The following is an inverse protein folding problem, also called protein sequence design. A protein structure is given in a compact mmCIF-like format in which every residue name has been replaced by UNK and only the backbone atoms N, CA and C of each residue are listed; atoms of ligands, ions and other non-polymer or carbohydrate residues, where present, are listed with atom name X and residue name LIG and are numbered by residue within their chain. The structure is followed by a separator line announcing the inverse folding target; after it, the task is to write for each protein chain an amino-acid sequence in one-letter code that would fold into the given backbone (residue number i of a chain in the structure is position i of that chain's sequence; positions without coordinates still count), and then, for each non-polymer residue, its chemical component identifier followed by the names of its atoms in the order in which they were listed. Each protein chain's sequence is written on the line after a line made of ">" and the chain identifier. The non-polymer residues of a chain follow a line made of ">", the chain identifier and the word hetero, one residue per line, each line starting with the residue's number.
data_IF_045471833235
#
_entry.id   IF_045471833235
#
_cell.length_a   1.000
_cell.length_b   1.000
_cell.length_c   1.000
_cell.angle_alpha   90.00
_cell.angle_beta   90.00
_cell.angle_gamma   90.00
#
_symmetry.space_group_name_H-M   'P 1'
#
loop_
_entity.id
_entity.type
_entity.pdbx_description
1 polymer ?
#
# COMPACT_ATOMS: atom_id res chain seq x y z
N UNK A 1 -13.14 -21.16 7.59
CA UNK A 1 -12.80 -19.01 7.20
C UNK A 1 -12.14 -18.83 6.00
N UNK A 2 -13.09 -18.14 5.37
CA UNK A 2 -12.56 -17.78 3.80
C UNK A 2 -10.79 -17.21 4.11
N UNK A 3 -9.75 -17.47 3.38
CA UNK A 3 -8.80 -16.74 3.61
C UNK A 3 -8.44 -15.27 2.48
N UNK A 4 -7.32 -14.89 2.50
CA UNK A 4 -6.95 -13.65 1.15
C UNK A 4 -5.94 -14.80 -0.04
N UNK A 5 -6.69 -14.70 -0.74
CA UNK A 5 -5.47 -14.52 -1.75
C UNK A 5 -5.12 -13.46 -2.47
N UNK A 6 -3.76 -13.53 -2.35
CA UNK A 6 -3.06 -12.11 -2.64
C UNK A 6 -2.21 -12.65 -3.83
N UNK A 7 -2.59 -11.17 -4.89
CA UNK A 7 -2.18 -11.15 -6.02
C UNK A 7 -1.04 -10.16 -6.20
N UNK A 8 0.00 -10.03 -6.80
CA UNK A 8 0.75 -8.92 -7.45
C UNK A 8 1.56 -9.15 -8.67
N UNK A 9 1.71 -7.84 -9.59
CA UNK A 9 1.99 -7.88 -10.22
C UNK A 9 2.27 -5.90 -11.25
N UNK A 10 2.69 -6.26 -12.27
CA UNK A 10 3.13 -4.49 -12.66
C UNK A 10 1.79 -3.65 -13.20
N UNK A 11 0.36 -4.62 -12.93
CA UNK A 11 -0.57 -4.15 -13.39
C UNK A 11 -1.89 -4.80 -12.80
N UNK A 12 -3.36 -4.61 -13.48
CA UNK A 12 -4.49 -5.48 -12.88
C UNK A 12 -4.60 -6.14 -13.52
N UNK A 13 -4.43 -5.99 -14.77
CA UNK A 13 -4.17 -7.19 -16.21
C UNK A 13 -2.74 -8.10 -15.87
N UNK A 14 -2.08 -8.28 -15.30
CA UNK A 14 -1.07 -8.70 -14.79
C UNK A 14 -0.60 -9.01 -13.90
N UNK A 15 -1.36 -10.06 -13.04
CA UNK A 15 -1.48 -10.10 -11.77
C UNK A 15 -1.26 -11.93 -11.25
N UNK A 16 -0.31 -12.03 -10.59
CA UNK A 16 -0.20 -13.51 -10.10
C UNK A 16 0.05 -13.96 -8.59
N UNK A 17 -0.46 -15.00 -8.48
CA UNK A 17 -0.79 -15.30 -6.80
C UNK A 17 0.60 -15.68 -6.37
N UNK A 18 0.35 -14.42 -5.15
CA UNK A 18 1.96 -15.05 -4.21
C UNK A 18 1.50 -15.34 -2.83
N UNK A 19 2.20 -16.48 -2.27
CA UNK A 19 2.35 -16.51 -0.85
C UNK A 19 2.70 -15.31 0.55
N UNK A 20 1.82 -14.69 1.04
CA UNK A 20 1.91 -14.14 2.09
C UNK A 20 3.52 -14.57 3.19
N UNK A 21 3.29 -14.22 3.95
CA UNK A 21 4.18 -13.83 5.08
C UNK A 21 5.92 -14.73 4.93
N UNK A 22 6.59 -14.34 3.76
CA UNK A 22 7.24 -15.15 3.21
C UNK A 22 8.37 -14.67 3.89
N UNK A 23 9.54 -15.34 4.19
CA UNK A 23 10.88 -14.96 5.01
C UNK A 23 11.81 -13.93 4.21
N UNK A 24 12.40 -13.64 5.09
CA UNK A 24 13.53 -12.57 4.26
C UNK A 24 14.20 -13.06 2.96
N UNK A 25 14.41 -12.04 2.11
CA UNK A 25 14.78 -12.54 0.82
C UNK A 25 13.53 -12.85 -0.22
N UNK A 26 12.87 -12.78 0.12
CA UNK A 26 11.74 -14.17 -0.14
C UNK A 26 10.78 -12.94 -1.15
N UNK A 27 10.89 -12.18 -1.57
CA UNK A 27 10.12 -11.07 -2.27
C UNK A 27 9.77 -11.00 -3.83
N UNK A 28 8.60 -11.19 -4.03
CA UNK A 28 7.81 -11.03 -5.70
C UNK A 28 8.76 -10.32 -6.26
N UNK A 29 9.10 -10.72 -7.30
CA UNK A 29 10.28 -9.39 -8.13
C UNK A 29 8.58 -9.04 -9.04
N UNK A 30 8.80 -7.49 -9.39
CA UNK A 30 7.64 -7.06 -10.25
C UNK A 30 8.48 -6.25 -11.36
N UNK A 31 8.37 -5.87 -12.43
CA UNK A 31 9.50 -5.13 -13.87
C UNK A 31 8.32 -4.76 -14.62
N UNK A 32 8.53 -3.18 -15.12
CA UNK A 32 7.59 -2.85 -16.29
C UNK A 32 8.32 -2.03 -17.15
N UNK A 33 8.41 -1.39 -18.02
CA UNK A 33 9.57 -0.60 -18.85
C UNK A 33 9.71 0.92 -17.83
N UNK A 34 8.59 1.12 -16.60
CA UNK A 34 8.41 2.10 -15.81
C UNK A 34 9.40 2.26 -14.95
N UNK A 35 9.20 0.82 -13.95
CA UNK A 35 9.33 0.42 -12.80
C UNK A 35 10.08 -1.05 -12.23
N UNK A 36 11.03 -0.88 -11.86
CA UNK A 36 11.91 -2.05 -11.33
C UNK A 36 11.56 -2.38 -9.60
N UNK A 37 11.54 -3.44 -9.35
CA UNK A 37 11.14 -3.63 -7.55
C UNK A 37 10.82 -5.05 -7.28
N UNK A 38 10.52 -4.89 -5.71
CA UNK A 38 9.76 -6.14 -5.59
C UNK A 38 8.93 -5.82 -4.64
N UNK A 39 8.09 -6.86 -4.17
CA UNK A 39 6.76 -6.64 -3.48
C UNK A 39 7.12 -8.23 -2.43
N UNK A 40 6.65 -7.79 -0.70
CA UNK A 40 6.20 -8.45 0.01
C UNK A 40 5.08 -7.86 0.93
N UNK A 41 4.02 -9.35 0.88
CA UNK A 41 2.72 -8.80 2.05
C UNK A 41 2.99 -9.89 2.90
N UNK A 42 2.24 -8.99 4.28
CA UNK A 42 2.51 -9.38 5.42
C UNK A 42 1.10 -9.52 6.04
N UNK A 43 0.21 -10.71 6.41
CA UNK A 43 -0.86 -10.67 7.08
C UNK A 43 -1.20 -11.43 7.97
N UNK A 44 -1.70 -10.69 9.37
CA UNK A 44 -2.31 -11.19 11.01
C UNK A 44 -3.12 -12.07 11.08
N UNK A 45 -3.40 -13.50 10.71
CA UNK A 45 -4.29 -13.80 11.09
C UNK A 45 -4.98 -14.00 12.31
N UNK A 46 -6.45 -13.62 13.18
CA UNK A 46 -6.77 -13.76 14.55
C UNK A 46 -6.67 -15.45 15.03
N UNK A 47 -7.18 -16.37 13.59
CA UNK A 47 -7.16 -17.74 14.05
C UNK A 47 -5.86 -18.89 14.40
N UNK A 48 -5.02 -18.31 13.29
CA UNK A 48 -3.07 -19.11 13.35
C UNK A 48 -2.42 -18.47 14.69
N UNK A 49 -1.78 -19.74 15.59
CA UNK A 49 -0.73 -19.54 16.18
C UNK A 49 0.34 -18.35 15.03
N UNK A 50 0.52 -17.35 14.80
CA UNK A 50 1.55 -16.72 14.81
C UNK A 50 2.79 -17.25 13.75
N UNK A 51 2.38 -17.33 12.26
CA UNK A 51 3.55 -18.00 11.42
C UNK A 51 4.78 -17.44 11.75
N UNK A 52 6.06 -18.19 11.73
CA UNK A 52 7.38 -18.03 12.31
C UNK A 52 7.82 -16.13 12.14
N UNK A 53 7.72 -16.06 10.73
CA UNK A 53 7.99 -15.71 9.92
C UNK A 53 6.97 -13.89 10.21
N UNK A 54 5.87 -14.13 9.67
CA UNK A 54 4.69 -13.22 9.91
C UNK A 54 4.80 -12.62 11.29
N UNK A 55 5.49 -13.73 12.33
CA UNK A 55 5.44 -13.61 13.95
C UNK A 55 6.54 -12.67 14.53
N UNK A 56 7.59 -12.79 13.56
CA UNK A 56 9.01 -11.94 13.57
C UNK A 56 8.91 -10.86 13.08
N UNK A 57 7.93 -10.27 11.89
CA UNK A 57 7.41 -8.70 11.72
C UNK A 57 6.73 -8.40 13.01
N UNK A 58 5.60 -8.79 12.84
CA UNK A 58 4.40 -8.68 14.13
C UNK A 58 5.13 -8.53 15.14
N UNK A 59 5.63 -9.11 15.64
CA UNK A 59 5.84 -9.16 17.16
C UNK A 59 6.98 -8.00 17.66
N UNK A 60 7.63 -7.20 16.41
CA UNK A 60 8.75 -6.04 16.53
C UNK A 60 7.64 -5.19 17.28
N UNK A 61 8.38 -4.41 18.43
CA UNK A 61 7.46 -3.37 19.23
C UNK A 61 6.49 -2.71 18.70
N UNK A 62 7.41 -1.82 17.46
CA UNK A 62 6.52 -0.89 16.41
C UNK A 62 5.47 -1.44 15.48
N UNK A 63 5.43 -2.85 15.20
CA UNK A 63 4.30 -3.55 14.93
C UNK A 63 3.33 -4.14 15.60
N UNK A 64 3.19 -4.27 16.97
CA UNK A 64 2.30 -4.33 17.67
C UNK A 64 1.16 -4.30 17.13
N UNK A 65 0.36 -3.43 17.03
CA UNK A 65 -0.81 -3.19 16.17
C UNK A 65 -1.13 -3.37 15.20
N UNK A 66 -0.24 -3.47 14.29
CA UNK A 66 -0.11 -3.57 12.99
C UNK A 66 -0.80 -5.14 12.35
N UNK A 67 -1.59 -5.21 11.60
CA UNK A 67 -1.96 -6.09 11.50
C UNK A 67 -1.90 -7.06 9.61
N UNK A 68 -1.50 -6.21 8.69
CA UNK A 68 -0.86 -6.42 7.93
C UNK A 68 -0.29 -5.53 7.09
N UNK A 69 0.58 -5.41 6.15
CA UNK A 69 1.85 -4.74 5.52
C UNK A 69 1.68 -5.30 4.08
N UNK A 70 2.05 -3.87 3.46
CA UNK A 70 2.10 -3.99 1.91
C UNK A 70 3.71 -3.53 1.72
N UNK A 71 4.86 -4.24 1.92
CA UNK A 71 6.04 -3.89 1.52
C UNK A 71 6.75 -3.49 -0.16
N UNK A 72 6.94 -2.64 -0.48
CA UNK A 72 7.80 -2.82 -1.79
C UNK A 72 8.85 -2.22 -1.54
N UNK A 73 10.19 -2.45 -2.31
CA UNK A 73 10.97 -2.06 -2.51
C UNK A 73 11.55 -1.73 -4.26
N UNK A 74 11.89 -0.78 -4.62
CA UNK A 74 11.97 -0.37 -5.92
C UNK A 74 12.16 0.85 -6.59
N UNK A 75 12.67 1.24 -7.70
CA UNK A 75 13.22 2.71 -8.29
C UNK A 75 11.97 2.57 -9.78
N UNK A 76 11.88 4.19 -10.32
CA UNK A 76 11.92 4.43 -11.04
C UNK A 76 12.64 4.00 -12.03
N UNK A 77 12.23 4.01 -13.43
CA UNK A 77 13.78 3.91 -14.70
C UNK A 77 13.12 5.01 -15.19
N UNK A 78 12.91 6.21 -15.08
CA UNK A 78 12.72 7.54 -15.58
C UNK A 78 12.30 8.58 -14.65
N UNK A 79 13.09 9.41 -15.08
CA UNK A 79 12.89 11.27 -13.79
C UNK A 79 11.63 10.98 -13.56
N UNK A 80 10.96 11.70 -12.79
CA UNK A 80 9.49 11.76 -12.23
C UNK A 80 9.84 12.85 -11.35
N UNK A 81 9.07 13.61 -11.18
CA UNK A 81 8.56 14.52 -9.66
C UNK A 81 8.17 13.67 -9.11
N UNK A 82 8.31 13.80 -7.42
CA UNK A 82 7.33 12.79 -7.15
C UNK A 82 6.14 12.87 -6.49
N UNK A 83 5.67 13.94 -6.52
CA UNK A 83 4.02 14.43 -6.49
C UNK A 83 3.50 14.17 -7.49
N UNK A 84 3.58 13.15 -9.06
CA UNK A 84 2.98 12.45 -9.46
C UNK A 84 2.84 11.39 -9.53
N UNK A 85 3.30 10.91 -8.14
CA UNK A 85 3.33 9.50 -7.84
C UNK A 85 2.65 9.20 -7.07
N UNK A 86 1.44 8.71 -7.34
CA UNK A 86 0.50 8.15 -6.66
C UNK A 86 0.04 6.74 -5.72
N UNK A 87 -0.14 6.48 -4.58
CA UNK A 87 -0.42 4.87 -3.92
C UNK A 87 -1.95 4.76 -3.16
N UNK A 88 -2.50 3.60 -3.48
CA UNK A 88 -3.85 3.65 -2.44
C UNK A 88 -4.43 3.07 -3.25
N UNK A 89 -6.34 3.00 -3.58
CA UNK A 89 -6.88 2.32 -3.56
C UNK A 89 -7.44 2.31 -5.22
N UNK A 90 -7.77 1.54 -5.99
CA UNK A 90 -8.94 1.21 -6.85
C UNK A 90 -9.47 0.21 -6.94
N UNK A 91 -10.66 0.76 -7.73
CA UNK A 91 -12.28 -0.53 -7.97
C UNK A 91 -12.71 -0.43 -9.31
N UNK A 92 -12.79 -1.95 -9.57
CA UNK A 92 -13.45 -2.39 -10.88
C UNK A 92 -14.48 -1.59 -10.99
N UNK A 93 -15.18 -1.72 -10.59
CA UNK A 93 -16.60 -1.06 -10.61
C UNK A 93 -17.60 -0.32 -8.86
N UNK A 94 -18.00 0.47 -9.00
CA UNK A 94 -19.29 1.61 -8.70
C UNK A 94 -19.05 1.15 -7.49
N UNK A 95 -19.03 1.59 -6.25
CA UNK A 95 -19.17 1.37 -5.12
C UNK A 95 -20.54 1.24 -4.33
N UNK A 96 -21.21 0.50 -3.85
CA UNK A 96 -22.54 0.42 -3.26
C UNK A 96 -22.21 1.13 -1.48
N UNK A 97 -22.30 2.55 -1.67
CA UNK A 97 -21.99 3.08 -0.18
C UNK A 97 -22.99 3.11 0.05
N UNK A 98 -23.40 2.66 1.87
CA UNK A 98 -24.22 2.76 2.82
C UNK A 98 -24.94 3.99 3.09
N UNK A 99 -26.08 4.35 2.98
CA UNK A 99 -27.11 5.43 3.69
C UNK A 99 -26.11 6.35 4.83
N UNK A 100 -25.78 7.59 4.38
CA UNK A 100 -24.91 8.04 6.00
C UNK A 100 -23.23 8.25 5.30
N UNK A 101 -22.64 8.03 4.27
CA UNK A 101 -21.61 7.25 3.86
C UNK A 101 -20.73 8.70 3.97
N UNK A 102 -21.60 9.39 2.68
CA UNK A 102 -21.37 11.50 2.43
C UNK A 102 -20.69 11.74 3.98
N UNK A 103 -20.80 11.55 5.14
CA UNK A 103 -20.22 12.12 6.20
C UNK A 103 -18.94 11.57 6.97
N UNK A 104 -18.63 9.94 6.61
CA UNK A 104 -17.54 9.39 6.69
C UNK A 104 -16.58 9.59 5.43
N UNK A 105 -16.55 9.68 4.76
CA UNK A 105 -16.28 10.75 3.15
C UNK A 105 -15.29 12.03 3.68
N UNK A 106 -16.40 13.16 4.32
CA UNK A 106 -15.99 14.39 4.64
C UNK A 106 -14.73 14.21 6.13
N UNK A 107 -14.52 13.12 6.60
CA UNK A 107 -13.83 12.27 7.77
C UNK A 107 -12.53 12.18 7.13
N UNK A 108 -12.28 11.68 6.27
CA UNK A 108 -11.43 10.59 5.62
C UNK A 108 -10.33 12.05 4.95
N UNK A 109 -10.55 13.22 4.68
CA UNK A 109 -9.83 14.67 4.25
C UNK A 109 -9.51 14.92 5.49
N UNK A 110 -10.62 15.03 6.73
CA UNK A 110 -10.02 15.60 8.50
C UNK A 110 -8.84 14.80 8.67
N UNK A 111 -8.54 13.31 8.06
CA UNK A 111 -7.44 12.81 8.45
C UNK A 111 -6.09 12.33 8.09
N UNK A 112 -6.26 12.82 6.68
CA UNK A 112 -5.46 12.90 5.43
C UNK A 112 -5.68 14.13 4.69
N UNK A 113 -5.01 14.99 4.60
CA UNK A 113 -5.55 16.29 3.64
C UNK A 113 -4.94 16.10 2.40
N UNK A 114 -4.07 14.70 1.93
CA UNK A 114 -3.38 14.48 0.92
C UNK A 114 -4.34 13.71 -0.33
N UNK A 115 -5.46 13.19 0.96
CA UNK A 115 -5.69 11.79 0.06
C UNK A 115 -7.01 13.00 -0.81
N UNK A 116 -6.92 11.78 -2.25
CA UNK A 116 -7.81 12.53 -3.27
C UNK A 116 -8.53 11.35 -3.65
N UNK A 117 -9.61 11.33 -3.82
CA UNK A 117 -10.99 10.68 -4.02
C UNK A 117 -11.75 10.66 -5.21
N UNK A 118 -12.37 9.89 -6.26
CA UNK A 118 -13.61 9.27 -6.85
C UNK A 118 -14.12 8.24 -6.20
N UNK A 119 -15.30 8.45 -5.57
CA UNK A 119 -15.85 7.43 -4.95
C UNK A 119 -17.17 7.28 -5.33
N UNK A 120 -17.99 8.07 -6.30
CA UNK A 120 -18.71 8.47 -7.32
C UNK A 120 -18.94 7.45 -8.71
N UNK A 121 -17.21 7.87 -9.02
CA UNK A 121 -17.48 7.35 -10.48
C UNK A 121 -17.62 5.51 -11.01
N UNK A 122 -17.64 4.98 -11.91
CA UNK A 122 -17.88 3.57 -12.48
C UNK A 122 -16.98 3.34 -12.22
N UNK A 123 -15.68 3.60 -12.21
CA UNK A 123 -14.45 2.97 -11.28
C UNK A 123 -13.94 3.99 -10.07
N UNK A 124 -14.24 3.45 -9.12
CA UNK A 124 -13.66 4.72 -7.60
C UNK A 124 -12.25 4.27 -7.59
N UNK A 125 -11.70 5.50 -7.09
CA UNK A 125 -10.22 5.52 -6.41
C UNK A 125 -10.14 6.44 -5.30
N UNK A 126 -9.25 6.08 -4.64
CA UNK A 126 -8.70 6.86 -3.17
C UNK A 126 -7.38 6.79 -3.19
N UNK A 127 -6.59 7.62 -3.40
CA UNK A 127 -5.07 7.79 -3.95
C UNK A 127 -4.50 8.71 -2.91
N UNK A 128 -3.17 8.81 -2.74
CA UNK A 128 -2.32 9.36 -1.69
C UNK A 128 -1.05 9.48 -2.56
N UNK A 129 -0.24 10.94 -2.63
CA UNK A 129 1.14 11.28 -2.65
C UNK A 129 2.00 9.55 -2.73
N UNK A 130 2.49 8.99 -2.75
CA UNK A 130 3.21 7.63 -2.49
C UNK A 130 4.22 8.03 -1.27
N UNK A 131 5.00 8.74 -1.29
CA UNK A 131 6.08 9.33 -0.22
C UNK A 131 6.10 9.95 1.07
N UNK A 132 4.28 10.52 0.96
CA UNK A 132 3.83 11.17 1.97
C UNK A 132 2.68 10.06 2.77
N UNK A 133 2.34 9.33 1.82
CA UNK A 133 1.20 7.73 2.40
C UNK A 133 2.36 6.65 3.61
N UNK A 134 3.34 6.12 2.92
CA UNK A 134 4.40 5.44 3.19
C UNK A 134 4.39 5.62 5.22
N UNK A 135 3.88 4.73 5.86
CA UNK A 135 4.26 5.23 7.21
C UNK A 135 6.05 4.88 7.76
N UNK A 136 6.34 3.87 7.06
CA UNK A 136 7.91 3.53 6.76
C UNK A 136 8.33 3.68 5.57
N UNK A 137 9.43 4.15 5.63
CA UNK A 137 9.66 4.43 3.97
C UNK A 137 11.49 4.94 4.11
N UNK A 138 12.48 4.24 3.50
CA UNK A 138 13.73 4.52 3.61
C UNK A 138 14.27 4.79 1.86
N UNK A 139 14.73 5.94 2.09
CA UNK A 139 15.57 5.89 0.63
C UNK A 139 17.13 5.91 0.30
N UNK A 140 17.53 5.64 -0.23
CA UNK A 140 19.42 5.41 -0.71
C UNK A 140 19.49 5.68 -2.21
N UNK A 141 20.84 6.27 -2.57
CA UNK A 141 21.43 5.93 -3.54
C UNK A 141 21.36 5.00 -3.99
N UNK A 142 21.31 4.49 -5.35
CA UNK A 142 21.76 3.55 -6.11
C UNK A 142 22.60 3.55 -7.33
N UNK A 143 23.56 2.46 -8.00
CA UNK A 143 23.89 2.88 -9.47
C UNK A 143 22.54 2.75 -10.55
N UNK A 144 22.28 3.24 -11.18
CA UNK A 144 20.93 3.26 -12.35
C UNK A 144 21.11 2.01 -12.90
N UNK A 145 22.36 1.12 -13.11
CA UNK A 145 22.37 0.43 -13.97
C UNK A 145 22.82 -1.25 -12.58
N UNK A 146 22.42 -0.88 -11.08
CA UNK A 146 22.83 -1.79 -10.37
C UNK A 146 21.66 -2.78 -10.76
N UNK A 147 21.67 -4.21 -10.38
CA UNK A 147 20.54 -5.09 -10.74
C UNK A 147 19.85 -5.38 -9.59
N UNK A 148 18.15 -5.78 -9.07
CA UNK A 148 17.99 -6.15 -8.42
C UNK A 148 18.20 -7.09 -6.96
N UNK A 149 19.34 -8.01 -7.89
CA UNK A 149 20.23 -8.64 -6.91
C UNK A 149 21.18 -7.57 -6.19
N UNK A 150 21.68 -6.99 -6.45
CA UNK A 150 22.48 -5.97 -5.68
C UNK A 150 22.11 -5.04 -4.71
N UNK A 151 20.58 -5.39 -4.62
CA UNK A 151 19.86 -4.24 -3.26
C UNK A 151 19.82 -4.86 -2.02
N UNK A 152 19.80 -4.21 -1.24
CA UNK A 152 19.49 -4.43 -0.10
C UNK A 152 18.76 -5.60 0.42
N UNK A 153 18.66 -7.38 0.99
CA UNK A 153 17.97 -8.22 1.46
C UNK A 153 16.25 -7.85 1.44
N UNK A 154 15.30 -8.16 1.05
CA UNK A 154 14.16 -7.49 1.00
C UNK A 154 13.53 -9.06 0.93
N UNK A 155 11.95 -8.92 1.95
CA UNK A 155 12.11 -8.20 2.70
C UNK A 155 12.59 -8.46 3.87
N UNK A 156 13.05 -7.46 4.53
CA UNK A 156 14.13 -7.02 5.53
C UNK A 156 14.07 -7.86 6.62
N UNK A 157 15.13 -8.43 7.54
CA UNK A 157 14.86 -9.45 8.47
C UNK A 157 14.04 -9.25 9.71
N UNK A 158 14.48 -7.52 9.80
CA UNK A 158 14.34 -6.74 10.89
C UNK A 158 13.08 -5.45 10.32
N UNK A 159 11.37 -5.21 10.67
CA UNK A 159 10.97 -4.06 10.34
C UNK A 159 11.57 -3.01 10.48
N UNK A 160 11.39 -2.43 8.99
CA UNK A 160 12.01 -0.90 8.30
C UNK A 160 11.58 -0.13 9.98
N UNK A 161 12.86 0.06 10.35
CA UNK A 161 12.78 1.37 11.52
C UNK A 161 12.66 2.73 11.26
N UNK A 162 12.23 3.70 11.90
CA UNK A 162 12.40 5.49 11.59
C UNK A 162 13.78 5.03 11.07
N UNK A 163 14.44 5.25 9.96
CA UNK A 163 15.62 6.13 9.72
C UNK A 163 15.03 7.53 8.88
N UNK A 164 15.56 8.39 9.41
CA UNK A 164 14.88 9.89 9.03
C UNK A 164 16.42 10.10 7.82
N UNK A 165 17.47 10.03 8.14
CA UNK A 165 18.28 10.27 7.75
C UNK A 165 17.76 10.51 6.12
N UNK A 166 17.30 9.24 5.62
CA UNK A 166 17.04 8.66 3.99
C UNK A 166 15.79 9.83 3.68
N UNK A 167 15.37 10.56 4.58
CA UNK A 167 13.84 11.52 3.80
C UNK A 167 14.28 12.58 4.02
N UNK A 168 15.36 13.16 4.43
CA UNK A 168 16.03 14.66 4.59
C UNK A 168 16.84 14.81 2.87
N UNK A 169 17.06 13.84 2.26
CA UNK A 169 17.75 13.78 0.74
C UNK A 169 16.45 14.07 -0.14
N UNK A 170 15.23 14.04 -0.01
CA UNK A 170 13.70 14.02 -0.21
C UNK A 170 13.11 15.73 0.37
N UNK A 171 14.03 16.32 0.44
CA UNK A 171 13.47 17.72 1.24
C UNK A 171 12.75 17.63 2.50
N UNK A 172 12.54 16.41 3.12
CA UNK A 172 11.62 16.21 4.40
C UNK A 172 12.55 16.94 5.67
N UNK A 173 11.97 17.80 6.46
CA UNK A 173 12.89 17.99 7.51
C UNK A 173 13.04 17.09 8.25
N UNK A 174 14.21 16.51 9.04
CA UNK A 174 14.42 15.70 10.26
C UNK A 174 13.94 15.17 11.38
N UNK A 175 12.87 14.31 10.94
CA UNK A 175 11.36 14.39 11.46
C UNK A 175 11.71 13.72 13.10
N UNK A 176 12.96 13.35 13.71
CA UNK A 176 12.92 12.47 14.73
C UNK A 176 12.22 11.48 15.50
N UNK A 177 11.82 10.90 13.69
CA UNK A 177 11.02 9.42 13.73
C UNK A 177 9.00 9.48 13.29
N UNK A 178 8.64 10.72 13.92
CA UNK A 178 7.50 10.92 13.60
C UNK A 178 7.26 11.34 12.44
N UNK A 179 6.46 10.49 11.96
CA UNK A 179 5.71 9.70 10.76
C UNK A 179 4.46 10.68 10.50
N UNK A 180 3.97 11.72 11.63
CA UNK A 180 3.47 12.34 11.40
C UNK A 180 3.58 14.10 10.96
N UNK A 181 4.51 14.25 10.99
CA UNK A 181 5.81 15.41 10.59
C UNK A 181 6.12 15.47 9.58
N UNK A 182 6.44 14.03 9.06
CA UNK A 182 7.09 14.03 7.27
C UNK A 182 5.77 13.82 6.94
N UNK A 183 4.47 13.45 6.83
CA UNK A 183 3.64 13.73 6.10
C UNK A 183 2.74 14.80 6.66
N UNK A 184 2.81 15.33 7.54
CA UNK A 184 2.39 16.90 7.56
C UNK A 184 2.94 18.14 6.68
N UNK A 185 4.18 17.56 6.55
CA UNK A 185 5.32 18.33 5.89
C UNK A 185 4.97 18.09 4.31
N UNK A 186 5.14 16.91 3.92
CA UNK A 186 4.99 16.93 2.23
C UNK A 186 3.24 17.16 2.38
N UNK A 187 2.59 16.96 2.90
CA UNK A 187 0.94 17.44 2.64
C UNK A 187 1.44 19.06 2.61
N UNK A 188 1.71 19.58 2.84
CA UNK A 188 1.74 20.90 3.24
C UNK A 188 2.75 22.13 1.99
N UNK A 189 3.54 21.10 2.12
CA UNK A 189 4.97 21.56 1.10
C UNK A 189 4.73 21.19 -0.50
N UNK A 190 3.95 19.42 -0.81
CA UNK A 190 4.48 18.68 -1.69
C UNK A 190 5.60 18.08 -1.23
N UNK A 191 5.98 17.35 -2.58
CA UNK A 191 7.60 16.74 -2.60
C UNK A 191 7.62 17.17 -3.99
N UNK A 192 8.42 18.27 -3.70
CA UNK A 192 8.73 18.60 -5.42
C UNK A 192 10.80 18.02 -5.50
N UNK A 193 10.87 16.60 -5.52
CA UNK A 193 11.77 16.53 -5.54
C UNK A 193 11.60 15.46 -6.59
N UNK A 194 12.80 15.68 -7.74
CA UNK A 194 12.58 14.92 -8.87
C UNK A 194 13.53 13.18 -8.57
N UNK A 195 13.21 11.96 -8.74
CA UNK A 195 13.18 10.82 -8.46
C UNK A 195 13.59 9.78 -9.68
N UNK A 196 14.26 8.86 -9.72
CA UNK A 196 14.93 8.39 -10.66
C UNK A 196 15.53 6.93 -10.91
N UNK A 197 16.27 6.61 -11.56
CA UNK A 197 16.75 5.43 -11.70
C UNK A 197 17.90 4.90 -10.61
N UNK A 198 18.42 6.32 -9.89
CA UNK A 198 19.39 5.61 -8.64
C UNK A 198 19.09 6.25 -7.70
N UNK A 199 17.18 6.53 -7.60
CA UNK A 199 16.24 6.47 -6.07
C UNK A 199 15.82 5.10 -6.25
N UNK A 200 16.64 4.29 -4.78
CA UNK A 200 15.76 3.48 -4.46
C UNK A 200 15.33 3.47 -3.17
N UNK A 201 14.08 3.12 -3.54
CA UNK A 201 12.97 3.01 -2.51
C UNK A 201 12.70 2.08 -1.41
N UNK A 202 12.53 1.96 -0.64
CA UNK A 202 11.62 0.46 0.52
C UNK A 202 10.87 1.36 1.37
N UNK A 203 9.69 0.74 0.75
CA UNK A 203 8.32 1.26 1.56
C UNK A 203 7.61 0.26 2.28
N UNK A 204 7.15 0.49 3.76
CA UNK A 204 6.35 -0.28 4.22
C UNK A 204 5.00 0.53 4.51
N UNK A 205 3.66 -0.18 3.80
CA UNK A 205 2.66 0.45 4.12
C UNK A 205 1.99 -0.29 5.18
N UNK A 206 1.81 -0.40 6.04
CA UNK A 206 1.23 -0.73 7.13
C UNK A 206 0.32 -0.37 8.10
N UNK A 207 -1.01 -1.36 8.62
CA UNK A 207 -1.94 -0.58 9.56
C UNK A 207 -2.79 -1.61 10.61
N UNK A 208 -2.92 -0.98 11.22
CA UNK A 208 -4.03 -2.09 12.44
C UNK A 208 -5.27 -2.26 12.82
N UNK A 209 -5.76 -1.44 11.69
CA UNK A 209 -7.84 -1.23 11.87
C UNK A 209 -8.09 -2.30 10.98
N UNK A 210 -7.66 -3.28 10.32
CA UNK A 210 -8.02 -4.07 9.51
C UNK A 210 -7.96 -5.88 10.16
N UNK A 211 -8.79 -6.09 10.56
CA UNK A 211 -8.69 -7.55 11.05
C UNK A 211 -8.92 -8.72 10.12
N UNK A 212 -7.68 -9.62 9.51
CA UNK A 212 -8.10 -10.63 8.88
C UNK A 212 -8.25 -12.03 9.83
N UNK A 213 -9.14 -13.05 9.63
CA UNK A 213 -9.92 -13.37 8.30
C UNK A 213 -11.09 -12.19 8.34
N UNK A 214 -11.95 -11.83 8.87
CA UNK A 214 -12.72 -10.88 9.66
C UNK A 214 -13.33 -9.68 8.27
N UNK A 215 -12.27 -9.24 7.55
CA UNK A 215 -12.21 -7.85 6.80
C UNK A 215 -12.74 -7.37 7.62
N UNK A 216 -12.95 -6.61 9.00
CA UNK A 216 -13.66 -5.93 9.93
C UNK A 216 -12.13 -4.68 10.17
N UNK A 217 -13.06 -3.40 9.81
CA UNK A 217 -12.75 -2.47 10.12
C UNK A 217 -12.82 -1.99 11.33
N UNK A 218 -11.81 -1.69 12.63
CA UNK A 218 -11.84 -0.64 13.52
C UNK A 218 -11.78 0.47 13.23
N UNK A 219 -12.97 1.72 14.09
CA UNK A 219 -12.85 2.69 13.29
C UNK A 219 -12.50 3.38 15.29
N UNK A 220 -12.35 4.53 14.97
CA UNK A 220 -12.22 5.11 16.53
C UNK A 220 -13.83 5.60 17.26
N UNK A 221 -13.63 5.05 18.73
CA UNK A 221 -15.16 4.90 19.24
C UNK A 221 -15.28 3.68 19.55
N UNK A 222 -14.71 2.47 19.01
CA UNK A 222 -15.12 0.83 18.92
C UNK A 222 -16.02 0.48 18.25
N UNK A 223 -16.28 1.37 17.26
CA UNK A 223 -17.40 1.06 15.81
C UNK A 223 -16.52 0.14 15.33
N UNK A 224 -16.94 -1.29 14.55
CA UNK A 224 -16.68 -2.58 13.99
C UNK A 224 -17.26 -2.20 12.73
N UNK A 225 -17.20 -2.60 11.36
CA UNK A 225 -17.46 -1.97 10.38
C UNK A 225 -17.06 -3.65 9.76
N UNK A 226 -18.03 -4.70 9.45
CA UNK A 226 -18.03 -5.64 8.51
C UNK A 226 -17.77 -4.95 6.75
N UNK A 227 -16.50 -5.47 6.55
CA UNK A 227 -16.43 -4.60 5.14
C UNK A 227 -16.91 -6.21 4.16
N UNK A 228 -17.06 -7.30 4.74
CA UNK A 228 -17.00 -8.70 3.80
C UNK A 228 -18.88 -8.22 3.29
N UNK A 229 -19.79 -7.73 4.02
CA UNK A 229 -21.02 -7.22 3.55
C UNK A 229 -21.01 -6.53 2.61
N UNK A 230 -19.83 -5.64 2.18
CA UNK A 230 -19.88 -4.74 1.01
C UNK A 230 -18.88 -5.19 -0.28
N UNK A 231 -18.49 -6.40 -0.27
CA UNK A 231 -17.35 -7.39 -0.67
C UNK A 231 -19.04 -8.25 -1.94
N UNK A 232 -19.59 -7.89 -2.44
CA UNK A 232 -20.88 -8.23 -3.30
C UNK A 232 -20.50 -9.13 -4.04
N UNK A 233 -19.38 -9.67 -4.70
CA UNK A 233 -19.36 -10.68 -5.39
C UNK A 233 -17.67 -11.43 -4.91
N UNK A 234 -18.36 -12.35 -4.97
CA UNK A 234 -17.22 -13.50 -5.36
C UNK A 234 -16.35 -13.51 -6.26
N UNK A 235 -14.91 -13.34 -5.83
CA UNK A 235 -13.97 -13.18 -6.70
C UNK A 235 -13.77 -11.77 -7.29
N UNK A 236 -14.28 -10.78 -6.32
CA UNK A 236 -14.04 -9.22 -6.64
C UNK A 236 -12.80 -9.09 -5.82
N UNK A 237 -12.05 -8.15 -6.60
CA UNK A 237 -11.00 -8.11 -5.85
C UNK A 237 -10.49 -6.31 -5.23
N UNK A 238 -10.05 -6.23 -4.14
CA UNK A 238 -9.38 -4.97 -3.57
C UNK A 238 -8.09 -4.47 -3.81
N UNK A 239 -8.10 -3.27 -4.72
CA UNK A 239 -6.69 -3.54 -5.55
C UNK A 239 -6.02 -2.29 -4.88
N UNK A 240 -4.58 -2.22 -4.34
CA UNK A 240 -3.49 -1.19 -4.10
C UNK A 240 -2.27 -0.81 -5.06
N UNK A 241 -2.46 0.21 -5.34
CA UNK A 241 -1.88 0.63 -6.97
C UNK A 241 -1.20 1.46 -6.78
N UNK A 242 -0.08 1.85 -7.24
CA UNK A 242 1.12 2.76 -7.09
C UNK A 242 1.02 2.87 -8.74
N UNK A 243 0.51 4.17 -8.87
CA UNK A 243 0.53 4.61 -10.21
C UNK A 243 1.28 6.32 -10.36
N UNK A 244 0.98 7.37 -11.89
CA UNK A 244 1.21 8.16 -11.95
C UNK A 244 -0.16 8.75 -11.66
N UNK A 245 -0.11 9.86 -11.35
CA UNK A 245 -1.41 11.30 -11.58
C UNK A 245 -1.60 11.16 -12.78
N UNK A 246 -2.76 10.97 -12.83
CA UNK A 246 -3.72 11.74 -14.43
C UNK A 246 -3.63 12.73 -14.20
N UNK A 247 -4.10 14.03 -14.93
CA UNK A 247 -3.79 14.96 -15.50
C UNK A 247 -4.43 15.30 -16.72
N UNK A 248 -5.50 15.88 -16.96
CA UNK A 248 -5.98 16.14 -18.29
C UNK A 248 -5.87 18.06 -19.08
N UNK A 249 -5.32 18.21 -17.80
CA UNK A 249 -5.33 19.58 -18.21
C UNK A 249 -4.52 20.71 -16.85
N UNK A 250 -3.72 20.25 -16.45
CA UNK A 250 -2.02 20.57 -15.69
C UNK A 250 -2.73 20.94 -14.90
N UNK A 251 -4.18 21.93 -14.51
CA UNK A 251 -4.65 21.92 -12.92
C UNK A 251 -4.27 20.71 -11.71
N UNK A 252 -3.69 21.28 -10.93
CA UNK A 252 -3.36 20.14 -9.94
C UNK A 252 -4.38 19.08 -9.55
N UNK A 253 -5.29 18.92 -9.99
CA UNK A 253 -6.27 17.75 -9.93
C UNK A 253 -6.38 16.46 -10.09
N UNK A 254 -6.24 15.37 -9.57
CA UNK A 254 -6.15 14.04 -9.83
C UNK A 254 -7.16 13.54 -10.78
N UNK A 255 -6.86 13.50 -11.93
CA UNK A 255 -8.75 12.90 -12.51
C UNK A 255 -8.63 11.26 -12.56
N UNK A 256 -7.73 11.06 -12.28
CA UNK A 256 -7.55 9.68 -11.63
C UNK A 256 -6.51 8.55 -11.73
N UNK A 257 -6.19 7.33 -11.70
CA UNK A 257 -5.25 7.17 -11.86
C UNK A 257 -4.33 6.56 -13.02
N UNK A 258 -3.21 7.39 -13.33
CA UNK A 258 -2.30 7.10 -14.81
C UNK A 258 -1.52 5.99 -14.90
N UNK A 259 -0.92 5.94 -15.52
CA UNK A 259 -0.34 4.23 -15.54
C UNK A 259 0.39 3.80 -14.65
N UNK A 260 0.22 2.13 -14.13
CA UNK A 260 0.49 1.55 -13.10
C UNK A 260 2.12 1.20 -13.03
N UNK A 261 2.56 1.44 -12.25
CA UNK A 261 3.96 1.04 -11.92
C UNK A 261 3.98 -0.24 -11.53
N UNK A 262 3.11 -0.89 -10.71
CA UNK A 262 2.82 -2.01 -9.42
C UNK A 262 1.49 -2.12 -8.82
N UNK A 263 1.07 -3.08 -8.53
CA UNK A 263 -0.47 -3.54 -8.32
C UNK A 263 -0.76 -4.84 -7.09
N UNK A 264 -1.09 -4.91 -6.36
CA UNK A 264 -1.40 -5.53 -4.95
C UNK A 264 -3.04 -5.93 -5.35
N UNK A 265 -3.34 -7.10 -5.57
CA UNK A 265 -4.84 -7.37 -5.32
C UNK A 265 -5.03 -8.29 -3.95
N UNK A 266 -5.88 -8.61 -3.39
CA UNK A 266 -6.32 -8.48 -2.41
C UNK A 266 -7.98 -9.46 -2.36
N UNK A 267 -8.29 -10.77 -2.98
CA UNK A 267 -9.22 -11.42 -3.20
C UNK A 267 -10.04 -12.20 -2.03
N UNK A 268 -11.27 -12.43 -1.70
CA UNK A 268 -11.70 -13.81 -0.64
C UNK A 268 -11.68 -14.68 -1.36
N UNK A 269 -11.06 -15.82 -0.68
CA UNK A 269 -11.26 -17.19 -0.86
C UNK A 269 -12.53 -18.04 -0.62
N UNK A 270 -13.67 -18.24 -1.11
CA UNK A 270 -15.19 -18.47 -1.25
C UNK A 270 -14.50 -19.81 -0.87
N UNK A 271 -13.38 -20.72 -1.04
CA UNK A 271 -13.87 -22.24 -0.90
C UNK A 271 -13.89 -23.02 0.33
N UNK A 272 -13.93 -22.37 1.59
CA UNK A 272 -13.91 -22.78 2.92
C UNK A 272 -15.19 -23.48 3.17
N UNK A 273 -16.36 -22.85 2.28
CA UNK A 273 -18.01 -23.15 2.58
C UNK A 273 -18.02 -24.68 2.10
N UNK A 274 -17.85 -25.16 1.17
CA UNK A 274 -18.50 -26.48 0.59
C UNK A 274 -17.79 -27.83 1.53
N UNK A 275 -17.07 -28.04 2.46
CA UNK A 275 -16.80 -29.20 3.11
C UNK A 275 -18.07 -29.83 4.27
N UNK A 276 -19.14 -29.14 4.15
CA UNK A 276 -19.77 -28.74 5.10
C UNK A 276 -21.22 -30.20 4.89
N UNK A 277 -21.48 -30.26 3.42
CA UNK A 277 -22.68 -31.54 3.54
C UNK A 277 -22.38 -32.77 2.61
N UNK A 278 -21.88 -33.74 3.55
CA UNK A 278 -22.12 -35.46 2.82
C UNK A 278 -22.65 -35.72 4.34
#
# INVERSE_FOLDING_TARGET
>A
MPRLRVFVGSSSDNLQPIEVNQPAGSAYPVSSDAFEGRIAVFLRYEDEPHDREAANYFRAPERENVTWSIQVQGRFLQPRQSDTILFGNTFDHSLKLPYGTGAILKFMNVVDPTLEQDLQGDQPWALFPFLCTMPHLHHTKVDASAPPSSWPSFPPTEPLSHNDESCSELGAPQADGDRSKRRDFFARHGVETTIGPEDLFTGDFCHGRLSFPSLALKIPGGIKLDLKKHWERAGQRVYFVCCERRSEDGEGSIDGPGRTFWCVAFELDDESDAEGET
#
